data_IF_637571214467
#
_entry.id   IF_637571214467
#
_cell.length_a   1.000
_cell.length_b   1.000
_cell.length_c   1.000
_cell.angle_alpha   90.00
_cell.angle_beta   90.00
_cell.angle_gamma   90.00
#
_symmetry.space_group_name_H-M   'P 1'
#
loop_
_entity.id
_entity.type
_entity.pdbx_description
1 polymer ?
#
# COMPACT_ATOMS: atom_id res chain seq x y z
N UNK A 1 6.10 42.62 39.05
CA UNK A 1 6.79 41.50 39.10
C UNK A 1 6.02 40.61 38.48
N UNK A 2 5.29 39.82 39.16
CA UNK A 2 4.40 38.87 39.31
C UNK A 2 3.61 38.90 38.07
N UNK A 3 3.02 39.95 37.44
CA UNK A 3 1.86 40.36 36.51
C UNK A 3 3.07 40.10 35.00
N UNK A 4 4.13 40.49 34.90
CA UNK A 4 4.94 40.69 34.05
C UNK A 4 5.17 38.93 33.89
N UNK A 5 5.14 37.81 34.59
CA UNK A 5 5.70 36.85 34.25
C UNK A 5 4.55 35.78 34.01
N UNK A 6 3.18 36.35 34.52
CA UNK A 6 1.85 35.61 33.75
C UNK A 6 1.70 35.90 32.30
N UNK A 7 2.76 37.14 31.67
CA UNK A 7 2.61 37.46 30.45
C UNK A 7 2.88 36.79 29.74
N UNK A 8 4.17 36.10 30.32
CA UNK A 8 5.12 35.86 29.30
C UNK A 8 4.84 34.53 29.42
N UNK A 9 4.43 34.17 30.36
CA UNK A 9 3.86 32.14 30.71
C UNK A 9 2.63 31.91 29.58
N UNK A 10 1.53 32.71 29.55
CA UNK A 10 0.69 32.61 28.62
C UNK A 10 1.19 33.03 27.40
N UNK A 11 1.94 33.99 26.51
CA UNK A 11 2.39 33.75 25.72
C UNK A 11 2.94 32.80 24.92
N UNK A 12 4.07 32.04 25.86
CA UNK A 12 4.45 30.97 25.33
C UNK A 12 3.37 30.14 24.94
N UNK A 13 2.61 29.87 25.75
CA UNK A 13 1.70 28.44 25.71
C UNK A 13 0.82 28.49 24.59
N UNK A 14 0.25 29.88 23.94
CA UNK A 14 -0.45 30.05 23.00
C UNK A 14 0.64 30.34 21.61
N UNK A 15 1.87 30.22 21.55
CA UNK A 15 2.92 29.80 20.57
C UNK A 15 2.77 28.28 20.46
N UNK A 16 3.19 27.56 21.73
CA UNK A 16 3.46 26.42 21.13
C UNK A 16 1.43 25.71 20.90
N UNK A 17 0.38 26.03 21.13
CA UNK A 17 -0.19 25.56 20.70
C UNK A 17 -0.98 25.76 18.88
N UNK A 18 0.17 26.94 18.75
CA UNK A 18 -0.43 27.58 17.21
C UNK A 18 0.74 26.63 16.56
N UNK A 19 1.86 26.34 17.65
CA UNK A 19 2.57 25.42 16.25
C UNK A 19 2.13 24.03 16.30
N UNK A 20 1.41 23.69 17.55
CA UNK A 20 1.08 22.02 17.06
C UNK A 20 0.27 21.96 16.35
N UNK A 21 -1.38 23.36 16.30
CA UNK A 21 -1.77 23.28 15.37
C UNK A 21 -1.43 22.73 13.71
N UNK A 22 -0.74 23.77 13.39
CA UNK A 22 0.33 23.47 12.41
C UNK A 22 0.83 22.25 11.46
N UNK A 23 1.76 21.45 13.16
CA UNK A 23 2.07 20.47 13.25
C UNK A 23 0.85 19.31 12.44
N UNK A 24 0.15 19.10 13.37
CA UNK A 24 -0.94 18.40 13.39
C UNK A 24 -1.53 18.56 12.32
N UNK A 25 -2.12 19.68 11.24
CA UNK A 25 -2.21 20.01 9.70
C UNK A 25 -1.83 19.04 9.27
N UNK A 26 0.03 19.08 8.78
CA UNK A 26 0.68 18.73 8.47
C UNK A 26 1.00 16.89 8.30
N UNK A 27 0.50 16.34 9.94
CA UNK A 27 0.77 15.18 9.82
C UNK A 27 -0.35 14.57 9.13
N UNK A 28 -2.33 15.11 9.60
CA UNK A 28 -3.24 14.62 9.03
C UNK A 28 -3.30 14.61 7.20
N UNK A 29 -2.64 15.89 6.79
CA UNK A 29 -2.38 15.83 5.18
C UNK A 29 -1.39 14.80 4.78
N UNK A 30 -0.33 14.43 5.05
CA UNK A 30 0.48 13.45 5.22
C UNK A 30 -0.56 11.66 5.27
N UNK A 31 -0.86 11.50 6.27
CA UNK A 31 -1.98 10.78 6.74
C UNK A 31 -3.09 10.36 5.51
N UNK A 32 -3.32 11.21 5.14
CA UNK A 32 -4.44 11.20 4.07
C UNK A 32 -4.09 10.83 2.65
N UNK A 33 -2.62 11.54 2.59
CA UNK A 33 -1.91 10.85 0.94
C UNK A 33 -1.39 9.41 1.32
N UNK A 34 -1.11 9.13 2.37
CA UNK A 34 -0.61 7.95 2.17
C UNK A 34 -1.92 6.87 2.33
N UNK A 35 -3.09 7.20 3.26
CA UNK A 35 -4.42 6.34 2.87
C UNK A 35 -4.67 6.53 1.32
N UNK A 36 -4.25 7.20 0.47
CA UNK A 36 -5.12 7.15 -0.78
C UNK A 36 -4.29 6.54 -1.54
N UNK A 37 -2.65 6.80 -1.31
CA UNK A 37 -1.93 5.87 -2.29
C UNK A 37 -2.30 4.30 -1.68
N UNK A 38 -1.87 4.21 -0.26
CA UNK A 38 -2.54 2.51 0.45
C UNK A 38 -3.79 1.72 -0.34
N UNK A 39 -5.16 2.80 -0.48
CA UNK A 39 -5.96 2.51 -1.27
C UNK A 39 -6.05 1.96 -2.97
N UNK A 40 -5.45 2.93 -3.43
CA UNK A 40 -4.98 2.80 -4.96
C UNK A 40 -3.97 1.57 -5.39
N UNK A 41 -3.25 0.98 -4.15
CA UNK A 41 -2.04 0.19 -4.35
C UNK A 41 -2.84 -1.28 -4.03
N UNK A 42 -3.61 -1.47 -2.72
CA UNK A 42 -4.86 -2.25 -2.86
C UNK A 42 -6.01 -2.57 -3.85
N UNK A 43 -6.51 -1.31 -4.69
CA UNK A 43 -7.47 -1.80 -5.51
C UNK A 43 -6.87 -2.03 -6.83
N UNK A 44 -5.06 -1.58 -7.30
CA UNK A 44 -4.61 -2.23 -8.05
C UNK A 44 -4.34 -3.52 -7.89
N UNK A 45 -4.32 -4.23 -6.97
CA UNK A 45 -3.68 -5.45 -6.61
C UNK A 45 -4.65 -6.58 -6.34
N UNK A 46 -6.00 -6.18 -6.25
CA UNK A 46 -6.77 -6.69 -6.55
C UNK A 46 -7.71 -6.76 -7.64
N UNK A 47 -7.18 -6.07 -8.85
CA UNK A 47 -7.83 -6.16 -10.37
C UNK A 47 -6.76 -7.16 -10.74
N UNK A 48 -7.67 -8.81 -10.31
CA UNK A 48 -7.13 -10.03 -11.44
C UNK A 48 -7.41 -10.02 -13.01
N UNK A 49 -8.79 -8.97 -13.41
CA UNK A 49 -9.13 -9.08 -14.48
C UNK A 49 -7.61 -8.22 -15.10
N UNK A 50 -6.78 -7.30 -14.58
CA UNK A 50 -5.59 -6.69 -15.32
C UNK A 50 -4.38 -7.72 -15.83
N UNK A 51 -4.52 -8.97 -15.40
CA UNK A 51 -3.75 -10.22 -15.65
C UNK A 51 -3.83 -11.12 -16.55
N UNK A 52 -3.06 -10.81 -17.75
CA UNK A 52 -3.21 -11.99 -18.68
C UNK A 52 -2.21 -13.43 -18.82
N UNK A 53 -3.01 -14.54 -18.14
CA UNK A 53 -2.31 -15.31 -17.90
C UNK A 53 -1.94 -16.24 -19.66
N UNK A 54 -0.92 -17.34 -19.91
CA UNK A 54 -0.48 -17.56 -20.84
C UNK A 54 -0.19 -18.84 -20.19
N UNK A 55 -0.77 -20.65 -20.84
CA UNK A 55 -0.13 -21.51 -20.37
C UNK A 55 0.96 -21.47 -21.30
N UNK A 56 1.90 -22.26 -20.06
CA UNK A 56 3.02 -22.47 -20.87
C UNK A 56 3.40 -23.92 -20.68
N UNK A 57 3.31 -25.00 -19.97
CA UNK A 57 3.42 -26.75 -19.67
C UNK A 57 2.53 -27.37 -18.86
N UNK A 58 2.25 -28.65 -19.70
CA UNK A 58 1.46 -29.14 -18.71
C UNK A 58 2.07 -30.67 -18.43
N UNK A 59 2.19 -31.03 -17.36
CA UNK A 59 3.16 -31.93 -16.84
C UNK A 59 2.75 -33.04 -15.96
N UNK A 60 2.70 -34.10 -15.48
CA UNK A 60 2.65 -34.73 -14.13
C UNK A 60 3.58 -34.90 -13.51
N UNK A 61 3.52 -34.46 -12.17
CA UNK A 61 4.79 -34.35 -11.11
C UNK A 61 5.22 -35.78 -10.32
N UNK A 62 6.12 -35.81 -9.67
CA UNK A 62 6.59 -37.06 -9.08
C UNK A 62 5.56 -37.67 -7.94
N UNK A 63 5.00 -36.97 -8.15
CA UNK A 63 3.74 -37.65 -7.08
C UNK A 63 2.60 -38.17 -7.84
N UNK A 64 2.66 -37.90 -9.48
CA UNK A 64 1.25 -38.06 -10.07
C UNK A 64 0.14 -37.13 -10.49
N UNK A 65 0.54 -35.93 -9.76
CA UNK A 65 -0.67 -34.62 -9.54
C UNK A 65 -0.39 -33.79 -11.15
N UNK A 66 -1.11 -33.42 -11.21
CA UNK A 66 -1.64 -32.84 -12.76
C UNK A 66 -1.21 -31.64 -12.48
N UNK A 67 -0.28 -30.87 -13.04
CA UNK A 67 0.21 -29.94 -12.78
C UNK A 67 0.40 -29.12 -14.07
N UNK A 68 0.20 -27.65 -14.42
CA UNK A 68 0.13 -26.67 -15.52
C UNK A 68 0.74 -25.62 -15.03
N UNK A 69 1.49 -25.25 -15.73
CA UNK A 69 2.08 -23.74 -15.31
C UNK A 69 1.78 -22.59 -16.02
N UNK A 70 1.55 -21.86 -16.11
CA UNK A 70 1.20 -20.11 -16.48
C UNK A 70 2.10 -18.86 -16.53
N UNK A 71 2.36 -18.69 -17.21
CA UNK A 71 3.16 -17.01 -17.13
C UNK A 71 2.12 -16.28 -17.56
N UNK A 72 2.61 -14.97 -16.59
CA UNK A 72 1.43 -13.88 -16.46
C UNK A 72 2.33 -12.91 -16.24
N UNK A 73 1.05 -12.16 -17.30
CA UNK A 73 1.84 -10.41 -17.00
C UNK A 73 0.72 -9.68 -17.17
N UNK A 74 0.70 -8.22 -15.86
CA UNK A 74 -0.22 -7.02 -15.78
C UNK A 74 -0.02 -6.57 -17.14
N UNK A 75 -1.01 -5.94 -17.61
CA UNK A 75 -1.68 -5.61 -18.95
C UNK A 75 -1.45 -3.62 -18.82
N UNK A 76 -1.96 -3.55 -17.09
CA UNK A 76 -1.45 -2.00 -16.71
C UNK A 76 0.20 -1.64 -16.41
N UNK A 77 0.49 -2.59 -15.98
CA UNK A 77 2.04 -2.48 -15.48
C UNK A 77 2.76 -4.03 -15.99
N UNK A 78 3.99 -2.90 -16.99
CA UNK A 78 5.27 -4.28 -17.54
C UNK A 78 6.02 -4.45 -16.48
N UNK A 79 5.92 -4.11 -15.92
CA UNK A 79 6.98 -4.90 -14.70
C UNK A 79 6.11 -6.06 -13.17
N UNK A 80 4.94 -5.73 -13.61
CA UNK A 80 4.06 -7.27 -12.63
C UNK A 80 3.60 -8.34 -13.59
N UNK A 81 5.04 -9.11 -13.51
CA UNK A 81 4.83 -10.18 -14.38
C UNK A 81 5.94 -11.98 -13.48
N UNK A 82 5.08 -13.11 -13.82
CA UNK A 82 5.71 -13.72 -13.15
C UNK A 82 4.77 -14.94 -13.83
N UNK A 83 5.35 -16.29 -12.68
CA UNK A 83 5.00 -17.96 -12.99
C UNK A 83 4.23 -18.19 -12.40
N UNK A 84 2.83 -19.33 -12.39
CA UNK A 84 1.97 -19.60 -11.45
C UNK A 84 1.66 -21.33 -12.08
N UNK A 85 2.25 -21.87 -10.72
CA UNK A 85 1.85 -23.78 -11.06
C UNK A 85 0.54 -23.54 -10.39
N UNK A 86 -0.50 -24.96 -11.12
CA UNK A 86 -1.60 -25.50 -10.73
C UNK A 86 -1.38 -26.60 -10.91
N UNK A 87 -1.34 -27.45 -9.56
CA UNK A 87 -1.76 -28.99 -9.50
C UNK A 87 -2.85 -29.21 -9.33
N UNK A 88 -3.44 -30.15 -10.00
CA UNK A 88 -4.69 -30.88 -9.36
C UNK A 88 -4.18 -32.27 -8.54
N UNK A 89 -4.41 -32.02 -7.22
CA UNK A 89 -4.60 -33.11 -6.66
C UNK A 89 -5.95 -33.93 -6.68
N UNK A 90 -5.71 -35.75 -6.77
CA UNK A 90 -6.77 -36.79 -7.30
C UNK A 90 -7.24 -36.84 -5.95
#
# INVERSE_FOLDING_TARGET
>A
MQKILIIILSSLVLLSTAKASKLSRYFNKQEEKNRAEQQREVQQDMNFSDFSFRLEKRYTDERGERCRDYVFRSRSNPYRHGYYTVCEER
#
